data_IF_336996022306
#
_entry.id   IF_336996022306
#
_cell.length_a   1.000
_cell.length_b   1.000
_cell.length_c   1.000
_cell.angle_alpha   90.00
_cell.angle_beta   90.00
_cell.angle_gamma   90.00
#
_symmetry.space_group_name_H-M   'P 1'
#
loop_
_entity.id
_entity.type
_entity.pdbx_description
1 polymer ?
#
# COMPACT_ATOMS: atom_id res chain seq x y z
N UNK A 1 3.52 86.35 -22.00
CA UNK A 1 4.31 85.47 -22.16
C UNK A 1 4.11 84.66 -21.43
N UNK A 2 3.18 83.42 -21.52
CA UNK A 2 3.58 82.77 -20.39
C UNK A 2 4.06 81.40 -21.43
N UNK A 3 5.19 80.40 -20.53
CA UNK A 3 6.33 79.41 -20.98
C UNK A 3 5.22 78.06 -20.73
N UNK A 4 5.26 77.27 -21.25
CA UNK A 4 4.14 76.03 -21.25
C UNK A 4 5.30 75.02 -21.19
N UNK A 5 5.32 74.70 -19.60
CA UNK A 5 6.85 73.18 -19.94
C UNK A 5 5.79 71.84 -19.96
N UNK A 6 6.64 71.37 -20.77
CA UNK A 6 6.15 69.74 -21.43
C UNK A 6 6.62 69.37 -20.44
N UNK A 7 6.13 68.37 -19.37
CA UNK A 7 6.36 67.13 -18.61
C UNK A 7 6.50 65.90 -19.19
N UNK A 8 7.67 65.45 -19.53
CA UNK A 8 7.89 63.62 -19.99
C UNK A 8 7.53 63.07 -18.97
N UNK A 9 6.47 62.40 -18.98
CA UNK A 9 6.26 61.36 -18.54
C UNK A 9 6.73 60.20 -19.15
N UNK A 10 7.72 59.60 -18.28
CA UNK A 10 8.59 57.84 -18.41
C UNK A 10 7.63 57.06 -17.76
N UNK A 11 6.74 56.25 -18.95
CA UNK A 11 6.04 55.06 -18.42
C UNK A 11 6.99 54.07 -18.42
N UNK A 12 7.33 53.14 -16.89
CA UNK A 12 7.93 52.04 -17.17
C UNK A 12 7.03 50.87 -17.74
N UNK A 13 8.10 50.27 -18.40
CA UNK A 13 7.53 48.97 -19.18
C UNK A 13 7.66 47.71 -18.43
N UNK A 14 6.81 47.32 -17.92
CA UNK A 14 7.28 46.11 -16.66
C UNK A 14 7.19 44.75 -17.47
N UNK A 15 8.43 44.50 -17.88
CA UNK A 15 8.48 42.78 -18.72
C UNK A 15 7.92 42.12 -17.45
N UNK A 16 7.22 41.55 -17.91
CA UNK A 16 6.36 40.17 -17.46
C UNK A 16 6.60 39.44 -17.58
N UNK A 17 7.98 38.34 -17.22
CA UNK A 17 8.69 37.18 -17.53
C UNK A 17 7.43 36.11 -17.42
N UNK A 18 7.08 35.48 -18.19
CA UNK A 18 6.27 34.41 -18.10
C UNK A 18 7.01 33.08 -17.94
N UNK A 19 7.35 32.68 -17.10
CA UNK A 19 7.93 31.44 -16.47
C UNK A 19 7.16 30.20 -16.82
N UNK A 20 7.18 29.45 -18.10
CA UNK A 20 6.74 28.23 -18.78
C UNK A 20 7.29 27.43 -18.01
N UNK A 21 6.70 26.75 -16.86
CA UNK A 21 6.85 25.58 -16.22
C UNK A 21 6.86 24.22 -17.29
N UNK A 22 8.12 24.08 -17.96
CA UNK A 22 7.68 22.87 -18.44
C UNK A 22 7.46 21.33 -17.97
N UNK A 23 6.19 21.19 -17.76
CA UNK A 23 6.08 19.84 -17.25
C UNK A 23 6.71 18.87 -17.92
N UNK A 24 7.87 18.25 -17.15
CA UNK A 24 8.02 16.96 -17.39
C UNK A 24 7.49 16.06 -17.64
N UNK A 25 7.18 15.24 -18.38
CA UNK A 25 6.07 14.04 -18.04
C UNK A 25 6.65 13.20 -17.62
N UNK A 26 6.05 12.95 -16.26
CA UNK A 26 6.64 11.70 -15.10
C UNK A 26 6.63 10.57 -16.25
N UNK A 27 7.83 9.92 -16.24
CA UNK A 27 7.73 8.49 -17.70
C UNK A 27 6.99 7.74 -16.31
N UNK A 28 6.08 7.14 -17.24
CA UNK A 28 5.19 5.78 -16.11
C UNK A 28 6.25 4.86 -16.22
N UNK A 29 6.57 4.98 -14.36
CA UNK A 29 7.32 3.75 -14.45
C UNK A 29 6.72 2.47 -14.90
N UNK A 30 6.98 1.53 -15.19
CA UNK A 30 6.96 0.23 -15.27
C UNK A 30 6.76 -0.54 -14.22
N UNK A 31 5.22 -1.25 -14.17
CA UNK A 31 4.78 -2.32 -13.22
C UNK A 31 5.76 -3.28 -13.46
N UNK A 32 5.88 -3.98 -12.51
CA UNK A 32 6.29 -5.69 -12.66
C UNK A 32 5.64 -6.60 -11.82
N UNK A 33 5.20 -7.64 -12.31
CA UNK A 33 4.36 -8.57 -11.33
C UNK A 33 5.27 -8.77 -9.99
N UNK A 34 4.18 -8.52 -9.01
CA UNK A 34 4.67 -8.72 -7.62
C UNK A 34 4.02 -10.08 -7.38
N UNK A 35 4.02 -11.04 -6.55
CA UNK A 35 3.40 -12.53 -6.55
C UNK A 35 4.27 -13.30 -5.47
N UNK A 36 3.36 -14.06 -4.98
CA UNK A 36 4.13 -14.72 -3.83
C UNK A 36 3.29 -15.70 -2.86
N UNK A 37 3.69 -16.38 -1.80
CA UNK A 37 3.09 -17.21 -0.58
C UNK A 37 3.51 -16.32 0.70
N UNK A 38 2.56 -16.90 2.03
CA UNK A 38 3.03 -16.30 3.28
C UNK A 38 2.41 -17.41 3.71
N UNK A 39 2.95 -17.54 4.86
CA UNK A 39 1.97 -18.26 6.15
C UNK A 39 2.41 -17.26 6.92
N UNK A 40 1.50 -17.73 8.67
CA UNK A 40 1.52 -17.13 9.74
C UNK A 40 0.53 -17.37 10.83
N UNK A 41 0.27 -16.25 11.77
CA UNK A 41 -0.63 -16.77 12.77
C UNK A 41 -1.31 -15.11 13.11
N UNK A 42 -2.73 -15.83 13.36
CA UNK A 42 -3.74 -14.94 13.98
C UNK A 42 -3.61 -14.47 15.01
N UNK A 43 -3.91 -13.09 15.71
CA UNK A 43 -4.12 -12.98 17.17
C UNK A 43 -5.30 -11.97 17.51
N UNK A 44 -6.13 -12.41 17.82
CA UNK A 44 -7.76 -11.55 18.20
C UNK A 44 -7.27 -10.43 19.27
N UNK A 45 -6.91 -8.98 19.23
CA UNK A 45 -6.51 -8.44 19.75
C UNK A 45 -7.36 -7.03 20.43
N UNK A 46 -8.09 -6.97 19.73
CA UNK A 46 -9.21 -5.95 20.29
C UNK A 46 -10.91 -6.82 19.92
N UNK A 47 -11.84 -6.58 20.98
CA UNK A 47 -13.42 -6.86 20.55
C UNK A 47 -14.08 -5.72 20.51
N UNK A 48 -15.36 -5.19 19.81
CA UNK A 48 -16.27 -5.08 20.54
C UNK A 48 -17.69 -5.52 19.77
N UNK A 49 -18.85 -4.98 19.75
CA UNK A 49 -19.60 -5.58 19.77
C UNK A 49 -20.02 -6.19 18.44
N UNK A 50 -19.39 -4.96 17.41
CA UNK A 50 -19.37 -5.29 15.82
C UNK A 50 -18.09 -5.48 15.07
N UNK A 51 -17.18 -5.43 16.35
CA UNK A 51 -15.47 -5.67 15.37
C UNK A 51 -15.07 -6.04 16.13
N UNK A 52 -14.09 -7.13 15.28
CA UNK A 52 -12.43 -7.82 16.28
C UNK A 52 -11.20 -7.38 15.27
N UNK A 53 -10.46 -6.66 15.99
CA UNK A 53 -8.95 -6.05 15.06
C UNK A 53 -8.26 -7.78 15.92
N UNK A 54 -7.41 -7.81 14.57
CA UNK A 54 -6.69 -8.82 14.55
C UNK A 54 -5.29 -8.18 13.87
N UNK A 55 -4.61 -8.99 14.28
CA UNK A 55 -3.35 -8.92 14.18
C UNK A 55 -2.38 -10.20 13.61
N UNK A 56 -1.57 -10.12 12.60
CA UNK A 56 -1.50 -11.43 11.88
C UNK A 56 -0.11 -10.99 12.01
N UNK A 57 1.06 -12.07 12.57
CA UNK A 57 2.96 -12.10 12.40
C UNK A 57 2.98 -13.56 11.27
N UNK A 58 3.36 -13.42 9.85
CA UNK A 58 3.96 -14.12 9.13
C UNK A 58 5.14 -13.82 8.74
N UNK A 59 5.62 -14.90 7.94
CA UNK A 59 6.64 -15.39 6.93
C UNK A 59 6.33 -15.69 5.36
N UNK A 60 7.36 -14.99 4.49
CA UNK A 60 6.72 -16.02 3.31
C UNK A 60 8.23 -15.50 2.35
N UNK A 61 7.69 -15.44 0.85
CA UNK A 61 8.69 -15.36 0.02
C UNK A 61 7.51 -15.21 -1.50
N UNK A 62 8.30 -13.77 -1.95
CA UNK A 62 8.10 -13.04 -3.34
C UNK A 62 8.93 -12.64 -4.38
N UNK A 63 8.15 -12.20 -5.42
CA UNK A 63 8.68 -11.90 -6.04
C UNK A 63 8.74 -10.39 -5.88
N UNK A 64 10.19 -9.74 -5.68
CA UNK A 64 10.97 -8.28 -5.48
C UNK A 64 11.42 -8.36 -3.94
N UNK A 65 10.82 -9.23 -3.42
CA UNK A 65 10.49 -8.71 -1.87
C UNK A 65 11.58 -10.05 -1.21
N UNK A 66 11.44 -11.30 -2.09
CA UNK A 66 12.00 -12.20 -1.65
C UNK A 66 11.68 -12.86 -0.53
N UNK A 67 12.57 -13.45 0.66
CA UNK A 67 12.17 -14.08 1.54
C UNK A 67 11.93 -12.26 2.35
N UNK A 68 10.66 -12.57 3.22
CA UNK A 68 10.33 -11.42 4.40
C UNK A 68 9.14 -12.33 5.41
N UNK A 69 9.65 -11.47 6.39
CA UNK A 69 8.48 -11.12 7.51
C UNK A 69 7.25 -10.29 7.09
N UNK A 70 6.30 -10.08 7.77
CA UNK A 70 5.18 -9.13 7.73
C UNK A 70 4.17 -9.00 9.16
N UNK A 71 4.19 -7.82 9.56
CA UNK A 71 2.74 -7.50 10.66
C UNK A 71 1.80 -7.04 9.39
N UNK A 72 0.67 -7.40 9.92
CA UNK A 72 -0.56 -6.93 9.59
C UNK A 72 -1.55 -6.45 10.49
N UNK A 73 -2.11 -5.76 10.80
CA UNK A 73 -3.31 -5.52 11.97
C UNK A 73 -4.54 -4.86 10.90
N UNK A 74 -5.62 -5.36 10.93
CA UNK A 74 -6.87 -5.21 10.49
C UNK A 74 -7.83 -5.38 11.41
N UNK A 75 -8.79 -4.87 10.95
CA UNK A 75 -10.40 -4.87 11.96
C UNK A 75 -11.39 -4.84 11.08
N UNK A 76 -11.77 -6.25 11.27
CA UNK A 76 -13.36 -6.85 10.75
C UNK A 76 -14.69 -6.41 11.31
N UNK A 77 -15.36 -5.79 10.35
CA UNK A 77 -16.29 -5.94 11.01
C UNK A 77 -17.02 -7.24 10.94
N UNK A 78 -17.56 -7.84 11.82
CA UNK A 78 -18.51 -9.12 12.12
C UNK A 78 -19.33 -9.33 11.84
N UNK A 79 -20.61 -8.53 11.11
CA UNK A 79 -22.01 -8.34 10.86
C UNK A 79 -21.61 -8.73 9.25
N UNK A 80 -20.75 -8.10 8.56
CA UNK A 80 -20.45 -8.05 7.42
C UNK A 80 -19.40 -8.45 6.23
N UNK A 81 -18.27 -9.15 7.29
CA UNK A 81 -17.12 -9.72 6.94
C UNK A 81 -16.28 -8.66 6.44
N UNK A 82 -16.30 -7.68 5.99
CA UNK A 82 -15.49 -6.05 5.70
C UNK A 82 -13.94 -6.54 6.53
N UNK A 83 -13.24 -5.73 6.02
CA UNK A 83 -11.93 -5.53 7.10
C UNK A 83 -10.77 -4.38 6.41
N UNK A 84 -11.00 -3.40 7.35
CA UNK A 84 -9.75 -2.48 6.57
C UNK A 84 -7.92 -2.31 7.88
N UNK A 85 -7.37 -1.91 6.82
CA UNK A 85 -6.15 -2.14 8.16
C UNK A 85 -5.40 -1.89 7.37
N UNK A 86 -3.43 -2.62 7.77
CA UNK A 86 -2.38 -1.59 7.43
C UNK A 86 -1.29 -3.02 7.53
N UNK A 87 -0.04 -3.59 6.65
CA UNK A 87 0.91 -4.03 6.67
C UNK A 87 2.04 -3.58 6.72
N UNK A 88 3.02 -4.43 7.32
CA UNK A 88 4.21 -4.01 7.16
C UNK A 88 5.15 -5.20 6.53
N UNK A 89 5.86 -4.94 5.66
CA UNK A 89 6.56 -6.31 5.36
C UNK A 89 7.99 -6.27 5.07
N UNK A 90 8.96 -7.01 5.48
CA UNK A 90 10.28 -6.73 5.95
C UNK A 90 10.95 -7.57 4.89
N UNK A 91 11.75 -6.70 4.37
CA UNK A 91 12.63 -8.19 3.06
C UNK A 91 14.05 -8.54 4.26
N UNK A 92 14.61 -9.65 4.02
CA UNK A 92 15.72 -10.40 4.63
C UNK A 92 16.98 -9.14 4.49
N UNK A 93 16.88 -8.64 3.29
CA UNK A 93 17.90 -7.52 3.47
C UNK A 93 17.42 -6.10 4.07
N UNK A 94 16.81 -5.79 4.86
CA UNK A 94 16.19 -5.03 5.52
C UNK A 94 15.24 -3.85 4.93
N UNK A 95 15.12 -3.77 3.68
CA UNK A 95 14.07 -3.06 2.83
C UNK A 95 12.76 -3.21 3.31
N UNK A 96 11.92 -2.36 3.28
CA UNK A 96 10.37 -2.27 3.94
C UNK A 96 9.63 -2.04 2.86
N UNK A 97 8.02 -2.70 3.21
CA UNK A 97 7.06 -2.24 2.06
C UNK A 97 5.92 -2.18 3.06
N UNK A 98 5.23 -0.49 2.99
CA UNK A 98 3.88 -0.37 4.14
C UNK A 98 3.09 -0.39 3.07
N UNK A 99 1.72 -1.27 3.62
CA UNK A 99 0.74 -1.32 2.69
C UNK A 99 -0.82 -0.57 3.94
N UNK A 100 -1.71 -0.20 3.11
CA UNK A 100 -3.09 -0.16 3.50
C UNK A 100 -3.61 -1.32 3.01
N UNK A 101 -5.02 -1.92 3.84
CA UNK A 101 -5.56 -3.00 2.97
C UNK A 101 -7.04 -2.74 3.12
N UNK A 102 -7.94 -3.16 2.40
CA UNK A 102 -9.87 -3.40 2.15
C UNK A 102 -9.69 -5.08 1.80
N UNK A 103 -10.80 -5.37 2.78
CA UNK A 103 -11.04 -6.80 2.13
C UNK A 103 -12.25 -7.56 2.89
N UNK A 104 -12.36 -8.67 2.76
CA UNK A 104 -13.44 -9.34 3.15
C UNK A 104 -13.02 -10.97 3.27
N UNK A 105 -14.08 -11.75 4.63
CA UNK A 105 -13.51 -12.84 4.94
C UNK A 105 -14.71 -13.32 4.98
N UNK A 106 -15.22 -14.20 4.39
CA UNK A 106 -16.23 -15.38 4.09
C UNK A 106 -15.81 -16.79 5.18
N UNK A 107 -16.81 -17.51 5.94
CA UNK A 107 -16.84 -18.25 7.07
C UNK A 107 -17.43 -19.58 5.79
N UNK A 108 -16.65 -20.49 5.79
CA UNK A 108 -16.28 -22.13 5.08
C UNK A 108 -16.24 -23.17 5.57
N UNK A 109 -17.19 -23.88 5.60
CA UNK A 109 -17.40 -25.45 6.73
C UNK A 109 -16.02 -26.31 6.23
N UNK A 110 -15.79 -26.57 7.00
CA UNK A 110 -14.16 -27.25 7.00
C UNK A 110 -14.67 -28.56 7.40
N UNK A 111 -13.68 -29.80 7.38
CA UNK A 111 -13.29 -31.22 8.20
C UNK A 111 -13.48 -30.96 9.95
N UNK A 112 -12.87 -29.63 10.07
CA UNK A 112 -12.06 -29.86 11.40
C UNK A 112 -13.02 -28.16 12.02
N UNK A 113 -13.85 -28.24 11.39
CA UNK A 113 -15.12 -26.68 11.83
C UNK A 113 -15.13 -25.84 10.76
N UNK A 114 -14.61 -24.68 11.37
CA UNK A 114 -15.09 -23.11 10.42
C UNK A 114 -13.43 -22.51 10.03
N UNK A 115 -13.03 -22.63 8.53
CA UNK A 115 -12.41 -21.94 8.27
C UNK A 115 -12.72 -20.01 7.77
N UNK A 116 -11.87 -19.43 7.49
CA UNK A 116 -12.13 -18.17 6.66
C UNK A 116 -11.71 -17.86 5.30
N UNK A 117 -12.36 -18.02 4.41
CA UNK A 117 -11.69 -17.84 2.79
C UNK A 117 -11.85 -15.79 3.07
N UNK A 118 -10.34 -15.39 2.90
CA UNK A 118 -10.40 -13.79 3.48
C UNK A 118 -9.78 -13.34 1.79
N UNK A 119 -10.63 -12.44 0.93
CA UNK A 119 -9.49 -12.15 0.35
C UNK A 119 -9.29 -10.58 0.54
N UNK A 120 -7.92 -9.87 0.38
CA UNK A 120 -8.00 -8.61 0.78
C UNK A 120 -6.98 -8.02 -0.51
N UNK A 121 -7.03 -6.45 -0.89
CA UNK A 121 -6.62 -5.79 -1.10
C UNK A 121 -5.66 -4.81 -0.45
N UNK A 122 -4.29 -5.41 -0.84
CA UNK A 122 -2.96 -4.36 -0.43
C UNK A 122 -2.48 -3.55 -1.24
N UNK A 123 -2.85 -1.89 -0.81
CA UNK A 123 -2.54 -0.83 -1.86
C UNK A 123 -1.15 -0.22 -0.78
N UNK A 124 -0.01 -0.01 -1.88
CA UNK A 124 1.31 0.22 -1.27
C UNK A 124 1.45 2.02 -0.96
N UNK A 125 1.60 2.34 0.53
CA UNK A 125 1.50 3.20 0.82
C UNK A 125 3.02 4.36 1.13
N UNK A 126 4.04 3.14 0.91
CA UNK A 126 5.42 3.51 1.21
C UNK A 126 6.25 2.36 1.25
N UNK A 127 7.92 2.81 1.80
CA UNK A 127 8.03 2.07 1.35
C UNK A 127 10.12 2.63 2.04
N UNK A 128 11.44 1.39 2.21
CA UNK A 128 12.59 1.81 1.99
C UNK A 128 13.21 1.06 1.40
N UNK A 129 14.65 1.50 1.42
CA UNK A 129 15.23 0.80 0.20
C UNK A 129 15.00 0.90 -1.15
N UNK A 130 14.84 -0.45 -1.31
CA UNK A 130 14.34 -0.88 -3.17
C UNK A 130 13.05 -0.45 -3.53
N UNK A 131 12.54 -0.09 -2.25
CA UNK A 131 11.07 0.02 -2.34
C UNK A 131 10.59 1.60 -2.27
N UNK A 132 11.56 2.52 -2.25
CA UNK A 132 10.98 4.36 -1.85
C UNK A 132 10.56 4.34 -3.19
N UNK A 133 9.52 4.89 -2.65
CA UNK A 133 8.98 5.65 -4.26
C UNK A 133 7.85 4.38 -5.06
N UNK A 134 8.15 3.32 -4.89
CA UNK A 134 7.23 2.23 -4.79
C UNK A 134 5.60 2.15 -5.24
N UNK A 135 5.09 2.30 -5.73
CA UNK A 135 3.59 2.40 -5.86
C UNK A 135 2.66 1.24 -6.51
N UNK A 136 1.50 0.89 -6.23
CA UNK A 136 0.66 0.01 -6.84
C UNK A 136 -0.36 -0.67 -5.85
N UNK A 137 -0.34 -2.32 -6.44
CA UNK A 137 -1.61 -3.00 -5.24
C UNK A 137 -1.45 -3.95 -5.89
N UNK A 138 -1.34 -5.14 -5.10
CA UNK A 138 -1.38 -6.70 -5.12
C UNK A 138 -3.21 -7.27 -4.40
N UNK A 139 -3.40 -8.45 -4.83
CA UNK A 139 -4.85 -8.88 -3.71
C UNK A 139 -3.84 -10.36 -3.25
N UNK A 140 -4.54 -10.59 -1.73
CA UNK A 140 -3.84 -11.38 -1.30
C UNK A 140 -5.11 -12.55 -1.00
N UNK A 141 -5.48 -13.63 -1.35
CA UNK A 141 -6.41 -14.80 -1.34
C UNK A 141 -5.51 -16.02 -0.26
N UNK A 142 -6.16 -15.71 1.31
CA UNK A 142 -5.92 -16.58 2.13
C UNK A 142 -6.53 -17.47 2.80
N UNK A 143 -6.88 -18.17 3.67
CA UNK A 143 -7.30 -19.10 4.66
C UNK A 143 -6.56 -18.85 5.67
N UNK A 144 -7.60 -18.66 7.01
CA UNK A 144 -7.46 -18.66 8.59
C UNK A 144 -8.47 -19.16 9.10
N UNK A 145 -7.86 -20.25 9.53
CA UNK A 145 -8.51 -20.88 10.79
C UNK A 145 -8.65 -20.63 12.09
N UNK A 146 -9.89 -20.33 12.88
CA UNK A 146 -9.90 -19.40 14.25
C UNK A 146 -10.03 -20.73 15.58
N UNK A 147 -9.69 -21.73 14.87
CA UNK A 147 -9.04 -23.02 15.79
C UNK A 147 -7.18 -23.25 16.09
N UNK A 148 -6.69 -22.77 15.20
CA UNK A 148 -5.34 -23.17 15.14
C UNK A 148 -4.61 -21.76 15.10
N UNK A 149 -5.46 -20.87 14.52
CA UNK A 149 -5.08 -19.41 14.57
C UNK A 149 -3.65 -19.46 13.41
N UNK A 150 -3.75 -20.46 12.93
CA UNK A 150 -3.17 -20.42 11.44
C UNK A 150 -3.64 -19.96 10.14
N UNK A 151 -3.13 -19.16 9.26
CA UNK A 151 -3.09 -18.71 7.92
C UNK A 151 -2.46 -18.96 7.06
N UNK A 152 -2.83 -19.12 5.79
CA UNK A 152 -1.59 -18.84 4.69
C UNK A 152 -2.61 -18.87 3.73
N UNK A 153 -1.71 -18.39 2.48
CA UNK A 153 -2.44 -17.64 1.46
C UNK A 153 -1.47 -17.40 -0.06
N UNK A 154 -1.45 -16.86 -1.07
CA UNK A 154 -0.33 -16.54 -1.98
C UNK A 154 -1.48 -15.15 -2.11
N UNK A 155 -0.22 -14.27 -3.25
CA UNK A 155 -0.30 -13.16 -3.50
C UNK A 155 -0.69 -12.67 -4.56
N UNK A 156 -1.01 -12.03 -5.99
CA UNK A 156 -0.55 -11.48 -6.68
C UNK A 156 -0.98 -10.19 -7.33
N UNK A 157 -0.28 -9.89 -7.94
CA UNK A 157 -0.49 -8.08 -8.27
C UNK A 157 0.98 -7.64 -9.25
N UNK A 158 0.75 -6.20 -9.55
CA UNK A 158 1.55 -5.12 -10.00
C UNK A 158 2.40 -3.90 -9.33
N UNK A 159 3.34 -3.79 -9.09
CA UNK A 159 3.74 -3.04 -7.99
C UNK A 159 5.01 -2.17 -9.24
N UNK A 160 5.26 -1.06 -8.91
CA UNK A 160 6.47 0.26 -9.47
C UNK A 160 7.20 0.04 -8.29
N UNK A 161 8.69 -0.35 -8.50
CA UNK A 161 10.11 -0.24 -7.28
C UNK A 161 11.15 0.64 -7.90
N UNK A 162 11.05 1.76 -8.38
CA UNK A 162 12.26 2.46 -8.88
C UNK A 162 13.44 2.32 -7.95
N UNK A 163 13.48 2.06 -6.40
CA UNK A 163 14.81 1.46 -5.93
C UNK A 163 15.43 0.02 -6.61
N UNK A 164 14.89 -0.68 -7.28
CA UNK A 164 14.94 -2.03 -7.93
C UNK A 164 15.82 -1.73 -9.42
N UNK A 165 15.75 -0.73 -10.07
CA UNK A 165 16.04 -0.48 -11.48
C UNK A 165 17.34 0.21 -11.50
N UNK A 166 18.13 -0.12 -10.35
CA UNK A 166 19.87 0.12 -10.03
C UNK A 166 20.63 -0.83 -10.22
#
# INVERSE_FOLDING_TARGET
MKTITRSNIYLPMAAMILTAALAVPAAAQKQVPFKGAMQGHDFDIAFTNTTVTVLTVGTGIGTLVGQFSFTQTVTVDVTTGHDTGSAQWFAANGDSLSTSITGSGEPMAAPDGIVFIITEIFTITGGTGRFVGAEGSFTMERVASPVTFFTSGSFHGAITSPGAAH
#
